data_IF_045655706412
#
_entry.id   IF_045655706412
#
_cell.length_a   1.000
_cell.length_b   1.000
_cell.length_c   1.000
_cell.angle_alpha   90.00
_cell.angle_beta   90.00
_cell.angle_gamma   90.00
#
_symmetry.space_group_name_H-M   'P 1'
#
loop_
_entity.id
_entity.type
_entity.pdbx_description
1 polymer ?
#
# COMPACT_ATOMS: atom_id res chain seq x y z
N UNK A 1 13.57 8.48 -0.86
CA UNK A 1 13.02 7.81 0.35
C UNK A 1 11.52 6.73 0.55
N UNK A 2 11.24 5.39 0.75
CA UNK A 2 10.42 4.81 0.70
C UNK A 2 9.33 5.46 1.39
N UNK A 3 7.91 5.22 0.96
CA UNK A 3 6.93 6.30 1.40
C UNK A 3 6.30 4.68 1.85
N UNK A 4 5.76 4.51 3.36
CA UNK A 4 4.46 3.73 3.37
C UNK A 4 2.95 4.47 3.43
N UNK A 5 2.34 3.60 2.70
CA UNK A 5 0.66 3.79 3.02
C UNK A 5 -0.09 3.02 3.33
N UNK A 6 -0.24 4.02 4.56
CA UNK A 6 -1.01 3.49 5.76
C UNK A 6 -2.27 3.07 5.92
N UNK A 7 -2.81 2.16 6.39
CA UNK A 7 -4.01 1.78 6.86
C UNK A 7 -5.50 2.45 7.25
N UNK A 8 -6.63 1.76 7.33
CA UNK A 8 -7.59 2.89 7.53
C UNK A 8 -7.92 3.48 8.58
N UNK A 9 -6.73 2.94 9.85
CA UNK A 9 -5.74 4.13 10.96
C UNK A 9 -4.82 4.52 10.97
N UNK A 10 -4.52 5.12 10.48
CA UNK A 10 -3.26 6.01 9.67
C UNK A 10 -2.47 6.49 10.92
N UNK A 11 -2.66 7.20 11.96
CA UNK A 11 -1.95 7.06 13.46
C UNK A 11 -1.23 5.39 14.14
N UNK A 12 -2.18 4.42 13.83
CA UNK A 12 -1.35 3.67 14.92
C UNK A 12 -0.94 2.44 13.59
N UNK A 13 -0.74 2.81 12.54
CA UNK A 13 0.21 2.60 11.30
C UNK A 13 1.47 3.51 11.34
N UNK A 14 1.23 4.70 11.48
CA UNK A 14 2.60 4.88 11.61
C UNK A 14 3.18 4.82 13.49
N UNK A 15 2.22 4.50 14.28
CA UNK A 15 2.75 4.24 15.54
C UNK A 15 3.30 2.74 15.51
N UNK A 16 2.89 1.71 15.05
CA UNK A 16 3.70 0.56 14.71
C UNK A 16 4.97 0.69 13.97
N UNK A 17 5.16 1.66 12.96
CA UNK A 17 6.41 2.01 12.07
C UNK A 17 6.97 2.85 12.97
N UNK A 18 6.65 2.98 14.03
CA UNK A 18 7.43 4.19 15.15
C UNK A 18 7.88 5.63 14.41
N UNK A 19 6.96 6.11 13.18
CA UNK A 19 7.26 7.36 12.72
C UNK A 19 6.17 8.37 12.66
N UNK A 20 6.72 9.80 13.10
CA UNK A 20 5.58 10.78 13.36
C UNK A 20 4.67 10.36 12.13
N UNK A 21 3.62 11.50 12.56
CA UNK A 21 2.30 10.91 11.44
C UNK A 21 1.99 12.75 11.76
N UNK A 22 1.12 13.53 11.08
CA UNK A 22 0.73 14.72 10.78
C UNK A 22 -0.49 14.56 9.84
N UNK A 23 -0.93 13.51 9.70
CA UNK A 23 -2.38 13.42 8.74
C UNK A 23 -2.02 12.60 7.94
N UNK A 24 -3.76 12.24 6.89
CA UNK A 24 -3.46 11.75 5.87
C UNK A 24 -3.14 10.64 5.68
N UNK A 25 -2.53 9.91 4.45
CA UNK A 25 -2.05 8.44 4.61
C UNK A 25 -1.24 8.08 4.13
N UNK A 26 0.01 8.73 4.55
CA UNK A 26 1.40 8.21 3.88
C UNK A 26 2.33 8.54 5.11
N UNK A 27 3.33 7.86 5.18
CA UNK A 27 4.74 8.23 6.14
C UNK A 27 6.15 8.03 5.52
N UNK A 28 6.29 8.70 5.70
CA UNK A 28 8.14 8.47 5.19
C UNK A 28 8.81 7.55 5.90
N UNK A 29 9.23 6.48 5.22
CA UNK A 29 10.20 5.33 6.16
C UNK A 29 11.54 6.10 6.46
N UNK A 30 12.07 5.77 7.53
CA UNK A 30 13.56 6.25 7.54
C UNK A 30 14.79 5.42 6.86
N UNK A 31 14.03 4.16 6.90
CA UNK A 31 15.02 2.88 6.08
C UNK A 31 13.87 1.85 5.12
N UNK A 32 14.43 1.00 5.13
CA UNK A 32 13.98 -0.19 4.33
C UNK A 32 12.83 -1.19 5.69
N UNK A 33 11.96 -1.71 5.44
CA UNK A 33 10.76 -2.37 6.15
C UNK A 33 10.54 -3.49 5.58
N UNK A 34 10.20 -4.62 6.41
CA UNK A 34 9.52 -5.65 5.56
C UNK A 34 7.85 -5.56 6.02
N UNK A 35 7.16 -5.40 5.06
CA UNK A 35 5.86 -5.19 5.11
C UNK A 35 5.16 -6.67 5.39
N UNK A 36 5.60 -7.52 5.45
CA UNK A 36 4.68 -9.00 5.50
C UNK A 36 4.87 -8.84 7.22
N UNK A 37 5.75 -8.18 7.74
CA UNK A 37 5.34 -7.54 9.22
C UNK A 37 5.02 -7.01 10.10
N UNK A 38 4.67 -6.10 9.23
CA UNK A 38 3.41 -5.10 9.40
C UNK A 38 1.82 -5.34 9.85
N UNK A 39 1.04 -5.00 9.91
CA UNK A 39 -0.40 -5.14 10.39
C UNK A 39 -0.75 -3.78 9.75
N UNK A 40 -0.49 -2.68 10.09
CA UNK A 40 -1.23 -1.53 9.39
C UNK A 40 -0.95 -1.02 8.12
N UNK A 41 0.52 -1.40 7.71
CA UNK A 41 0.87 -0.81 6.40
C UNK A 41 0.15 -1.82 5.52
N UNK A 42 -0.41 -1.19 4.29
CA UNK A 42 -1.03 -1.60 3.12
C UNK A 42 -0.43 -1.49 1.73
N UNK A 43 0.53 -0.57 2.00
CA UNK A 43 1.69 -0.86 0.58
C UNK A 43 3.09 0.01 1.03
N UNK A 44 4.34 -0.10 0.26
CA UNK A 44 5.35 0.06 -0.01
C UNK A 44 5.37 0.95 -1.20
N UNK A 45 6.24 2.01 -1.80
CA UNK A 45 6.58 2.94 -2.45
C UNK A 45 7.40 3.17 -2.33
N UNK A 46 7.85 3.50 -3.62
CA UNK A 46 9.60 4.53 -3.92
C UNK A 46 9.10 5.60 -4.59
N UNK A 47 9.67 6.83 -4.16
CA UNK A 47 9.50 8.01 -4.87
C UNK A 47 10.10 8.07 -6.22
N UNK A 48 9.56 8.09 -7.26
CA UNK A 48 10.38 8.42 -8.48
C UNK A 48 10.28 9.73 -9.31
N UNK A 49 9.77 10.76 -8.66
CA UNK A 49 9.11 12.14 -8.96
C UNK A 49 8.39 12.74 -8.56
N UNK A 50 7.95 13.95 -9.21
CA UNK A 50 7.00 14.75 -9.14
C UNK A 50 5.77 15.24 -10.05
N UNK A 51 6.90 15.28 -11.34
CA UNK A 51 5.45 14.80 -12.22
C UNK A 51 5.56 13.91 -12.83
N UNK A 52 4.09 13.89 -13.17
CA UNK A 52 3.10 12.93 -13.72
C UNK A 52 3.71 12.24 -14.69
N UNK A 53 4.14 12.94 -15.45
CA UNK A 53 4.83 12.88 -16.64
C UNK A 53 5.88 11.54 -16.73
N UNK A 54 6.78 11.19 -15.88
CA UNK A 54 7.83 10.66 -15.27
C UNK A 54 7.03 9.16 -15.69
N UNK A 55 5.75 9.20 -15.40
CA UNK A 55 5.24 7.55 -15.40
C UNK A 55 4.98 6.91 -16.87
N UNK A 56 4.70 8.11 -17.76
CA UNK A 56 4.57 8.25 -19.10
C UNK A 56 6.29 7.54 -19.60
N UNK A 57 7.08 8.17 -19.08
CA UNK A 57 8.73 7.21 -19.28
C UNK A 57 9.00 6.55 -18.98
N UNK A 58 8.49 5.83 -17.61
CA UNK A 58 8.56 4.31 -16.97
C UNK A 58 7.34 3.59 -18.44
N UNK A 59 6.53 3.74 -18.63
CA UNK A 59 5.52 2.63 -19.27
C UNK A 59 5.84 2.45 -20.81
N UNK A 60 6.70 3.30 -21.11
CA UNK A 60 7.64 3.18 -22.47
C UNK A 60 8.43 2.62 -22.36
N UNK A 61 9.24 2.46 -21.40
CA UNK A 61 10.87 1.74 -21.12
C UNK A 61 10.51 0.45 -20.68
N UNK A 62 8.92 -0.11 -20.10
CA UNK A 62 8.75 -1.66 -19.76
C UNK A 62 8.59 -2.25 -21.04
N UNK A 63 9.48 -3.73 -20.62
CA UNK A 63 9.96 -4.22 -22.30
C UNK A 63 8.08 -4.90 -22.73
N UNK A 64 8.49 -4.92 -24.01
CA UNK A 64 6.91 -5.50 -25.43
C UNK A 64 6.36 -6.79 -25.58
N UNK A 65 7.51 -7.77 -24.64
CA UNK A 65 7.59 -9.06 -24.84
C UNK A 65 5.81 -9.45 -24.17
N UNK A 66 5.61 -8.80 -23.37
CA UNK A 66 4.15 -9.00 -22.59
C UNK A 66 3.18 -7.87 -22.64
N UNK A 67 2.02 -8.12 -22.59
CA UNK A 67 0.83 -7.12 -22.09
C UNK A 67 1.14 -6.28 -20.79
N UNK A 68 1.62 -5.17 -21.28
CA UNK A 68 1.55 -3.85 -19.99
C UNK A 68 0.24 -3.22 -19.51
N UNK A 69 0.65 -3.50 -18.30
CA UNK A 69 -0.64 -3.47 -17.21
C UNK A 69 -0.46 -2.02 -16.78
N UNK A 70 -1.64 -0.95 -16.54
CA UNK A 70 -0.72 0.04 -15.20
C UNK A 70 -1.91 0.41 -14.92
N UNK A 71 -2.00 1.28 -13.83
CA UNK A 71 -2.97 1.84 -13.18
C UNK A 71 -2.45 3.23 -11.67
N UNK A 72 -3.48 3.73 -11.04
CA UNK A 72 -2.80 5.51 -10.29
C UNK A 72 -3.88 4.81 -9.04
N UNK A 73 -3.02 5.46 -8.09
CA UNK A 73 -3.55 5.08 -6.76
C UNK A 73 -3.21 6.60 -5.98
N UNK A 74 -4.59 7.48 -5.84
CA UNK A 74 -4.13 8.62 -5.52
C UNK A 74 -4.23 8.54 -4.03
N UNK A 75 -3.45 9.03 -3.07
CA UNK A 75 -3.32 9.25 -1.56
C UNK A 75 -3.49 10.51 -1.30
N UNK A 76 -4.03 10.72 -0.10
CA UNK A 76 -3.54 11.96 1.03
C UNK A 76 -2.33 11.72 1.77
N UNK A 77 -1.59 13.24 1.65
CA UNK A 77 -0.12 13.40 2.12
C UNK A 77 0.08 13.93 3.48
N UNK A 78 -1.44 14.60 3.56
CA UNK A 78 -1.59 15.62 4.98
C UNK A 78 -3.12 15.12 5.55
N UNK A 79 -3.54 15.92 6.31
CA UNK A 79 -4.91 16.68 6.70
C UNK A 79 -5.37 17.60 5.97
N UNK A 80 -4.87 18.36 5.54
CA UNK A 80 -5.57 19.31 4.08
C UNK A 80 -6.48 19.15 3.04
N UNK A 81 -6.02 17.62 2.68
CA UNK A 81 -6.37 16.71 1.30
C UNK A 81 -7.80 16.76 1.84
N UNK A 82 -8.64 16.72 0.92
CA UNK A 82 -10.13 16.50 1.23
C UNK A 82 -10.28 15.09 0.53
N UNK A 83 -11.43 14.83 0.64
CA UNK A 83 -11.90 13.61 -0.32
C UNK A 83 -12.58 13.72 -1.71
N UNK A 84 -13.26 15.05 -1.47
CA UNK A 84 -13.77 15.52 -3.07
C UNK A 84 -11.79 15.67 -3.71
N UNK A 85 -11.33 16.23 -3.22
CA UNK A 85 -9.98 16.16 -3.96
C UNK A 85 -8.94 15.05 -4.51
N UNK A 86 -9.22 14.17 -3.63
CA UNK A 86 -8.25 13.04 -4.02
C UNK A 86 -9.33 12.22 -5.08
N UNK A 87 -10.52 12.30 -4.86
CA UNK A 87 -12.07 11.91 -6.05
C UNK A 87 -11.88 12.43 -7.40
N UNK A 88 -11.34 13.50 -7.02
CA UNK A 88 -11.62 14.97 -8.44
C UNK A 88 -10.28 14.36 -9.48
N UNK A 89 -9.20 14.53 -8.69
CA UNK A 89 -7.60 14.24 -9.05
C UNK A 89 -7.41 12.69 -9.73
N UNK A 90 -8.21 11.73 -8.96
CA UNK A 90 -8.20 10.26 -9.75
C UNK A 90 -8.94 10.34 -10.97
N UNK A 91 -10.22 11.02 -10.90
CA UNK A 91 -10.52 10.61 -12.29
C UNK A 91 -9.79 11.79 -13.46
N UNK A 92 -8.65 12.45 -13.36
CA UNK A 92 -8.23 13.02 -14.23
C UNK A 92 -7.31 12.49 -14.76
N UNK A 93 -6.64 11.76 -13.61
CA UNK A 93 -5.60 10.67 -14.07
C UNK A 93 -5.85 9.26 -14.95
N UNK A 94 -7.46 9.09 -14.40
CA UNK A 94 -8.10 7.93 -15.04
C UNK A 94 -8.01 8.85 -16.66
N UNK A 95 -8.66 9.72 -17.21
CA UNK A 95 -8.94 10.01 -18.00
C UNK A 95 -7.30 10.61 -19.29
N UNK A 96 -6.56 11.22 -18.22
CA UNK A 96 -4.94 10.76 -18.47
C UNK A 96 -4.53 9.15 -18.78
N UNK A 97 -4.84 8.38 -18.24
CA UNK A 97 -4.52 6.90 -18.09
C UNK A 97 -5.60 6.29 -19.54
N UNK A 98 -6.31 6.75 -20.08
CA UNK A 98 -6.90 6.45 -21.23
C UNK A 98 -6.51 6.81 -22.25
N UNK A 99 -6.01 8.13 -21.69
CA UNK A 99 -5.11 9.17 -23.20
C UNK A 99 -3.74 8.09 -23.79
N UNK A 100 -2.88 7.83 -22.79
CA UNK A 100 -1.90 6.71 -22.74
C UNK A 100 -1.64 5.77 -23.00
N UNK A 101 -3.17 5.15 -23.07
CA UNK A 101 -3.36 3.88 -23.30
C UNK A 101 -3.63 3.65 -24.39
N UNK A 102 -4.27 4.78 -25.32
CA UNK A 102 -3.93 5.14 -26.91
C UNK A 102 -2.61 5.55 -27.20
N UNK A 103 -2.28 6.27 -26.87
CA UNK A 103 -0.73 6.79 -27.47
C UNK A 103 0.08 4.97 -27.58
N UNK A 104 0.41 4.53 -26.38
CA UNK A 104 0.97 3.19 -26.19
C UNK A 104 0.04 2.04 -27.28
N UNK A 105 -0.82 1.64 -27.64
CA UNK A 105 -1.81 0.97 -28.46
C UNK A 105 -1.20 1.52 -29.66
N UNK A 106 -1.29 2.79 -30.35
CA UNK A 106 -0.63 3.26 -31.56
C UNK A 106 0.50 2.61 -31.85
N UNK A 107 1.51 2.60 -30.62
CA UNK A 107 2.64 2.50 -30.76
C UNK A 107 3.21 0.72 -31.05
N UNK A 108 1.82 0.00 -31.22
CA UNK A 108 1.74 -1.60 -31.39
C UNK A 108 1.87 -2.18 -29.90
N UNK A 109 1.82 -1.99 -29.01
CA UNK A 109 1.58 -2.17 -27.71
C UNK A 109 0.15 -2.64 -27.12
N UNK A 110 0.16 -3.90 -26.42
CA UNK A 110 -0.94 -4.56 -25.85
C UNK A 110 -0.88 -3.63 -24.76
N UNK A 111 -1.73 -2.86 -24.08
CA UNK A 111 -1.84 -2.03 -23.33
C UNK A 111 -3.48 -2.12 -22.12
N UNK A 112 -3.24 -2.00 -21.14
CA UNK A 112 -4.32 -2.25 -20.05
C UNK A 112 -3.80 -0.72 -19.23
N UNK A 113 -4.93 0.14 -19.23
CA UNK A 113 -5.36 0.63 -17.76
C UNK A 113 -6.40 -0.17 -16.92
N UNK A 114 -5.88 -0.55 -15.83
CA UNK A 114 -6.77 -0.69 -13.99
C UNK A 114 -7.43 0.52 -14.15
N UNK A 115 -8.66 0.24 -13.53
CA UNK A 115 -9.21 1.84 -12.74
C UNK A 115 -10.53 0.84 -11.69
N UNK A 116 -10.37 1.49 -10.56
CA UNK A 116 -11.61 1.81 -9.59
C UNK A 116 -12.53 2.46 -9.51
N UNK A 117 -13.35 2.11 -8.97
CA UNK A 117 -14.00 3.34 -8.35
C UNK A 117 -13.78 4.49 -7.23
N UNK A 118 -12.76 3.92 -6.68
CA UNK A 118 -12.36 4.29 -5.29
C UNK A 118 -11.24 5.19 -5.83
N UNK A 119 -10.80 6.42 -5.33
CA UNK A 119 -9.70 6.78 -5.91
C UNK A 119 -7.51 6.08 -5.64
N UNK A 120 -7.84 4.69 -4.67
CA UNK A 120 -7.10 3.95 -5.00
C UNK A 120 -7.35 2.41 -5.39
N UNK A 121 -5.82 2.19 -5.72
CA UNK A 121 -6.16 0.18 -5.97
C UNK A 121 -5.72 -0.66 -5.22
N UNK A 122 -6.72 -1.31 -4.81
CA UNK A 122 -6.79 -2.18 -3.50
C UNK A 122 -5.21 -3.10 -3.38
N UNK A 123 -4.57 -3.70 -2.43
CA UNK A 123 -3.80 -4.89 -2.68
C UNK A 123 -4.54 -5.81 -3.43
N UNK A 124 -6.04 -6.14 -3.03
CA UNK A 124 -6.16 -7.57 -4.29
C UNK A 124 -6.07 -7.48 -5.90
N UNK A 125 -6.56 -6.05 -6.01
CA UNK A 125 -6.33 -5.51 -7.40
C UNK A 125 -4.89 -5.42 -7.86
N UNK A 126 -4.30 -4.78 -7.38
CA UNK A 126 -2.61 -4.44 -7.85
C UNK A 126 -1.90 -6.37 -8.02
N UNK A 127 -2.11 -6.75 -6.84
CA UNK A 127 -1.70 -8.33 -6.83
C UNK A 127 -2.53 -9.55 -8.12
N UNK A 128 -3.50 -9.14 -8.23
CA UNK A 128 -4.25 -9.80 -9.58
C UNK A 128 -4.32 -9.43 -10.63
N UNK A 129 -4.08 -8.04 -11.21
CA UNK A 129 -3.68 -7.55 -12.43
C UNK A 129 -2.24 -7.90 -12.72
N UNK A 130 -0.95 -7.98 -11.56
CA UNK A 130 0.33 -8.11 -11.79
C UNK A 130 1.31 -6.65 -11.91
N UNK A 131 0.33 -5.69 -10.88
CA UNK A 131 0.91 -4.32 -11.41
C UNK A 131 2.35 -4.01 -10.80
N UNK A 132 2.83 -4.79 -9.76
CA UNK A 132 4.27 -5.33 -9.36
C UNK A 132 5.07 -5.75 -10.33
N UNK A 133 5.30 -6.73 -11.03
CA UNK A 133 5.79 -7.04 -12.00
C UNK A 133 6.51 -6.04 -12.57
N UNK A 134 6.22 -4.81 -13.31
CA UNK A 134 6.87 -3.79 -13.52
C UNK A 134 6.74 -2.55 -12.95
N UNK A 135 6.01 -3.00 -11.62
CA UNK A 135 5.93 -1.61 -10.74
C UNK A 135 5.01 -0.34 -11.80
N UNK A 136 4.15 -0.62 -12.20
CA UNK A 136 3.34 0.17 -12.88
C UNK A 136 1.95 0.52 -12.19
N UNK A 137 1.97 0.30 -10.80
CA UNK A 137 0.88 1.22 -10.05
C UNK A 137 1.38 2.24 -9.23
N UNK A 138 1.28 3.62 -9.86
CA UNK A 138 1.42 4.57 -9.41
C UNK A 138 1.01 5.18 -8.59
N UNK A 139 1.81 5.88 -7.33
CA UNK A 139 1.31 5.83 -6.11
C UNK A 139 1.25 7.85 -6.65
N UNK A 140 0.39 8.66 -6.22
CA UNK A 140 0.24 10.09 -6.38
C UNK A 140 -0.59 10.48 -5.07
N UNK A 141 0.83 10.77 -4.14
CA UNK A 141 0.34 11.94 -3.18
C UNK A 141 -0.06 13.18 -2.96
N UNK A 142 -1.05 13.53 -2.82
CA UNK A 142 -1.24 15.13 -3.06
C UNK A 142 -0.80 15.70 -1.36
N UNK A 143 -0.59 16.94 -1.81
CA UNK A 143 -0.37 17.83 0.24
C UNK A 143 -0.42 19.05 -1.11
N UNK A 144 -1.27 20.17 0.02
CA UNK A 144 -1.49 21.20 -0.44
C UNK A 144 -1.07 21.79 -1.56
N UNK A 145 -0.18 22.07 -1.48
CA UNK A 145 0.91 22.54 -2.74
C UNK A 145 1.95 22.03 -3.51
N UNK A 146 1.72 20.74 -3.39
CA UNK A 146 2.63 19.89 -4.19
C UNK A 146 2.33 18.44 -4.18
N UNK A 147 2.42 17.74 -5.25
CA UNK A 147 2.77 16.24 -5.64
C UNK A 147 3.60 15.37 -5.56
N UNK A 148 3.73 14.03 -5.05
CA UNK A 148 4.98 13.22 -4.85
C UNK A 148 4.09 12.21 -5.70
N UNK A 149 4.95 11.37 -6.86
CA UNK A 149 4.61 10.54 -7.71
C UNK A 149 5.90 9.68 -7.29
N UNK A 150 5.11 8.07 -6.73
CA UNK A 150 5.75 6.57 -6.47
C UNK A 150 5.80 5.69 -7.39
N UNK A 151 6.15 4.69 -6.98
CA UNK A 151 5.76 3.38 -7.97
C UNK A 151 5.38 2.71 -6.59
N UNK A 152 4.82 1.83 -6.89
CA UNK A 152 4.12 0.97 -5.48
C UNK A 152 5.46 -0.81 -5.48
N UNK A 153 6.08 -0.73 -4.62
CA UNK A 153 7.31 -2.03 -4.63
C UNK A 153 6.70 -3.06 -3.89
N UNK A 154 6.01 -3.11 -2.63
CA UNK A 154 5.54 -4.63 -2.40
C UNK A 154 3.89 -3.63 -1.68
N UNK A 155 3.05 -4.84 -1.73
CA UNK A 155 1.57 -4.97 -1.36
C UNK A 155 1.33 -5.64 -0.25
N UNK A 156 0.25 -5.34 0.57
CA UNK A 156 0.05 -6.24 1.94
C UNK A 156 -0.83 -8.17 1.27
N UNK A 157 -0.13 -8.66 2.05
CA UNK A 157 -0.42 -10.05 1.00
C UNK A 157 -1.73 -10.30 2.23
N UNK A 158 -3.37 -10.22 1.32
CA UNK A 158 -4.59 -10.33 1.59
C UNK A 158 -4.80 -11.61 2.00
N UNK A 159 -4.13 -12.58 1.00
CA UNK A 159 -4.15 -13.81 1.55
C UNK A 159 -3.95 -14.87 2.54
N UNK A 160 -2.65 -14.34 2.57
CA UNK A 160 -1.77 -14.55 4.07
C UNK A 160 -2.70 -14.23 5.04
N UNK A 161 -3.07 -12.85 5.39
CA UNK A 161 -4.17 -12.49 6.54
C UNK A 161 -5.25 -13.03 6.65
N UNK A 162 -5.80 -13.70 5.36
CA UNK A 162 -7.11 -14.57 5.68
C UNK A 162 -7.31 -15.93 5.91
N UNK A 163 -5.79 -16.63 5.43
CA UNK A 163 -5.73 -17.66 6.00
C UNK A 163 -5.57 -17.64 7.23
N UNK A 164 -4.65 -16.53 7.60
CA UNK A 164 -4.84 -16.86 9.24
C UNK A 164 -6.14 -16.50 10.40
N UNK A 165 -6.72 -15.86 9.16
CA UNK A 165 -8.15 -15.40 9.60
C UNK A 165 -9.28 -16.50 9.83
N UNK A 166 -9.24 -17.20 8.64
CA UNK A 166 -10.44 -18.12 8.28
C UNK A 166 -9.28 -19.97 8.60
N UNK A 167 -8.54 -19.83 8.63
CA UNK A 167 -7.69 -21.24 8.24
C UNK A 167 -7.48 -21.59 9.87
N UNK A 168 -7.82 -20.92 10.95
CA UNK A 168 -7.26 -21.73 12.55
C UNK A 168 -8.23 -23.51 12.62
N UNK A 169 -7.75 -23.79 12.64
CA UNK A 169 -8.43 -25.03 13.71
C UNK A 169 -9.73 -25.13 14.26
N UNK A 170 -9.96 -24.08 14.88
CA UNK A 170 -11.04 -23.65 15.72
C UNK A 170 -11.65 -22.65 15.63
N UNK A 171 -12.31 -21.68 15.28
CA UNK A 171 -13.11 -20.51 15.52
C UNK A 171 -13.70 -20.37 16.19
N UNK A 172 -13.40 -19.21 17.25
CA UNK A 172 -14.74 -18.45 18.04
C UNK A 172 -14.92 -17.53 17.34
N UNK A 173 -16.37 -17.35 16.39
CA UNK A 173 -16.89 -16.01 15.94
C UNK A 173 -17.82 -15.49 16.77
N UNK A 174 -18.21 -16.78 18.18
CA UNK A 174 -19.33 -16.14 18.90
C UNK A 174 -18.96 -14.72 19.93
N UNK A 175 -17.54 -15.40 20.60
CA UNK A 175 -17.14 -14.12 21.75
C UNK A 175 -16.43 -13.32 20.96
N UNK A 176 -16.68 -13.10 19.68
CA UNK A 176 -15.56 -11.89 19.23
C UNK A 176 -14.20 -12.28 18.37
N UNK A 177 -14.14 -11.63 17.42
CA UNK A 177 -12.49 -11.87 17.20
C UNK A 177 -11.86 -10.55 16.85
N UNK A 178 -10.60 -10.51 17.28
CA UNK A 178 -9.57 -9.86 17.07
C UNK A 178 -8.68 -9.79 15.58
N UNK A 179 -8.88 -9.15 14.77
CA UNK A 179 -8.55 -9.26 13.51
C UNK A 179 -7.06 -9.07 13.42
N UNK A 180 -6.57 -10.44 12.59
CA UNK A 180 -4.84 -10.63 12.86
C UNK A 180 -4.13 -9.22 12.64
N UNK A 181 -4.69 -8.33 11.86
CA UNK A 181 -4.06 -7.21 11.67
C UNK A 181 -4.14 -6.48 12.86
N UNK A 182 -4.64 -6.38 13.53
CA UNK A 182 -4.73 -4.96 14.56
C UNK A 182 -3.80 -6.05 15.77
N UNK A 183 -3.95 -7.26 15.63
CA UNK A 183 -2.91 -8.85 16.72
C UNK A 183 -1.39 -8.06 16.63
N UNK A 184 -1.09 -7.96 15.31
CA UNK A 184 0.27 -7.97 14.81
C UNK A 184 0.45 -6.82 14.87
N UNK A 185 -0.29 -5.36 14.63
CA UNK A 185 0.27 -4.14 15.13
C UNK A 185 0.11 -4.15 16.63
N UNK A 186 -0.32 -4.77 17.75
CA UNK A 186 -0.48 -4.32 18.95
C UNK A 186 0.71 -5.24 19.87
N UNK A 187 1.27 -6.36 18.87
CA UNK A 187 2.14 -6.82 19.28
C UNK A 187 3.72 -5.75 18.64
N UNK A 188 3.79 -5.40 17.26
CA UNK A 188 4.58 -4.59 16.75
C UNK A 188 4.92 -3.46 17.84
N UNK A 189 3.89 -2.64 18.08
CA UNK A 189 3.98 -1.15 19.05
C UNK A 189 4.27 -1.76 20.37
N UNK A 190 4.06 -2.61 21.09
CA UNK A 190 4.20 -3.51 22.61
C UNK A 190 5.87 -3.84 22.50
N UNK A 191 6.00 -3.86 21.23
CA UNK A 191 7.39 -4.57 21.84
C UNK A 191 8.41 -3.65 20.52
N UNK A 192 8.26 -2.47 19.95
CA UNK A 192 8.65 -1.89 19.10
C UNK A 192 9.37 -2.85 18.01
N UNK A 193 8.83 -3.54 17.81
CA UNK A 193 9.44 -4.43 16.50
C UNK A 193 9.64 -4.41 15.18
N UNK A 194 8.78 -3.11 14.38
CA UNK A 194 8.65 -2.47 13.19
C UNK A 194 10.39 -2.35 12.33
N UNK A 195 11.18 -2.26 13.06
CA UNK A 195 12.41 -1.86 12.85
C UNK A 195 13.48 -3.25 12.79
N UNK A 196 12.93 -3.88 13.46
CA UNK A 196 13.97 -4.69 14.58
C UNK A 196 14.15 -6.04 13.90
N UNK A 197 15.51 -6.25 13.47
CA UNK A 197 15.87 -7.86 12.61
C UNK A 197 14.80 -9.22 12.93
N UNK A 198 14.78 -10.06 12.88
CA UNK A 198 13.98 -11.81 13.49
C UNK A 198 15.21 -12.25 14.29
N UNK A 199 16.81 -11.69 14.02
CA UNK A 199 17.35 -12.39 15.00
C UNK A 199 17.75 -11.56 16.43
N UNK A 200 17.80 -10.35 16.69
CA UNK A 200 17.69 -9.34 17.43
C UNK A 200 16.29 -9.33 18.40
N UNK A 201 15.06 -10.05 17.78
CA UNK A 201 13.61 -10.23 18.32
C UNK A 201 14.04 -11.85 18.90
N UNK A 202 14.66 -12.50 18.51
CA UNK A 202 14.87 -14.47 19.38
C UNK A 202 15.09 -13.95 20.48
N UNK A 203 14.33 -15.26 21.26
CA UNK A 203 14.23 -15.35 22.63
C UNK A 203 13.20 -14.23 23.56
N UNK A 204 12.78 -13.42 22.99
CA UNK A 204 11.55 -12.52 23.57
C UNK A 204 10.14 -12.88 23.82
N UNK A 205 9.95 -13.13 25.38
CA UNK A 205 8.40 -13.47 26.18
C UNK A 205 7.40 -12.48 25.50
N UNK A 206 6.21 -12.73 25.00
CA UNK A 206 5.21 -12.29 25.07
C UNK A 206 3.88 -12.65 26.08
N UNK A 207 3.45 -12.22 26.76
CA UNK A 207 2.56 -12.55 27.68
C UNK A 207 1.39 -12.00 27.11
N UNK A 208 -0.23 -12.79 26.61
CA UNK A 208 -1.53 -12.19 26.86
C UNK A 208 -2.51 -13.08 27.70
N UNK A 209 -2.19 -12.44 28.94
CA UNK A 209 -3.20 -12.74 29.97
C UNK A 209 -4.59 -13.01 29.90
N UNK A 210 -5.02 -12.65 28.73
CA UNK A 210 -6.53 -12.66 27.95
C UNK A 210 -6.12 -13.19 26.83
N UNK A 211 -5.71 -14.66 26.09
CA UNK A 211 -5.81 -15.21 24.79
C UNK A 211 -6.89 -15.25 24.25
N UNK A 212 -7.44 -15.62 25.20
CA UNK A 212 -8.61 -16.53 24.42
C UNK A 212 -8.49 -17.49 23.09
N UNK A 213 -8.76 -16.83 22.17
CA UNK A 213 -8.33 -18.33 20.77
C UNK A 213 -7.19 -18.18 20.37
N UNK A 214 -6.25 -17.48 20.81
CA UNK A 214 -4.48 -17.06 20.73
C UNK A 214 -4.62 -16.49 18.83
N UNK A 215 -5.07 -15.15 18.94
CA UNK A 215 -5.06 -14.37 17.81
C UNK A 215 -3.45 -14.06 16.98
#
# INVERSE_FOLDING_TARGET
MPLAILGNTPELSALELGVPWDGGQIAELPGTVDLQRLGGTVKLADVIGNDISDCLSILKSVPSDHKLVFGFSVYAGDHTVTTNQLAAYAKKLRDLGMHWKKQLKESGRSVRLVVSNEPTLSSVIVTKEHLLKDQTDFVVVLYQAKTVIGRTTAVQDYKEFSRRDYGRPQRDAFSGMLPPKVARMLVNIGTNRAHQSVETCHGMSLLDPFCGSGT
#
